data_IF_973182192601
#
_entry.id   IF_973182192601
#
_cell.length_a   1.000
_cell.length_b   1.000
_cell.length_c   1.000
_cell.angle_alpha   90.00
_cell.angle_beta   90.00
_cell.angle_gamma   90.00
#
_symmetry.space_group_name_H-M   'P 1'
#
loop_
_entity.id
_entity.type
_entity.pdbx_description
1 polymer ?
#
# COMPACT_ATOMS: atom_id res chain seq x y z
N UNK A 1 22.97 -43.49 -9.49
CA UNK A 1 21.85 -42.49 -9.63
C UNK A 1 22.47 -41.12 -8.94
N UNK A 2 22.70 -40.21 -9.67
CA UNK A 2 23.33 -39.15 -8.33
C UNK A 2 21.96 -38.19 -8.31
N UNK A 3 21.44 -38.28 -6.74
CA UNK A 3 20.88 -36.92 -5.93
C UNK A 3 21.27 -35.39 -6.77
N UNK A 4 20.40 -35.42 -7.68
CA UNK A 4 20.60 -33.92 -8.29
C UNK A 4 20.43 -32.93 -6.70
N UNK A 5 21.84 -32.65 -6.01
CA UNK A 5 21.63 -31.68 -4.95
C UNK A 5 20.85 -30.38 -5.41
N UNK A 6 19.74 -29.78 -4.72
CA UNK A 6 19.07 -28.60 -5.56
C UNK A 6 20.11 -27.79 -4.74
N UNK A 7 20.93 -27.08 -5.76
CA UNK A 7 21.57 -25.54 -5.49
C UNK A 7 21.22 -24.87 -4.48
N UNK A 8 21.10 -25.01 -3.35
CA UNK A 8 20.15 -23.81 -2.13
C UNK A 8 20.15 -22.59 -3.17
N UNK A 9 19.31 -21.85 -3.68
CA UNK A 9 19.64 -20.44 -4.36
C UNK A 9 19.49 -19.60 -2.97
N UNK A 10 20.16 -18.19 -2.98
CA UNK A 10 19.75 -17.03 -2.53
C UNK A 10 18.40 -16.40 -1.84
N UNK A 11 18.04 -16.31 -0.83
CA UNK A 11 17.09 -15.52 -0.65
C UNK A 11 17.22 -14.63 0.38
N UNK A 12 16.23 -13.55 -0.14
CA UNK A 12 16.31 -12.04 0.66
C UNK A 12 14.79 -11.32 1.07
N UNK A 13 15.15 -11.43 2.31
CA UNK A 13 13.93 -10.48 2.99
C UNK A 13 14.58 -9.16 3.80
N UNK A 14 14.11 -8.44 2.99
CA UNK A 14 14.57 -6.54 3.02
C UNK A 14 12.62 -6.23 3.64
N UNK A 15 13.32 -4.92 4.89
CA UNK A 15 12.80 -4.25 5.22
C UNK A 15 13.10 -2.66 4.74
N UNK A 16 12.43 -2.01 3.86
CA UNK A 16 13.03 -1.21 3.53
C UNK A 16 11.93 -0.05 4.70
N UNK A 17 12.30 0.60 5.79
CA UNK A 17 11.97 1.89 6.68
C UNK A 17 12.12 3.20 6.32
N UNK A 18 12.25 4.02 6.63
CA UNK A 18 11.99 5.58 6.02
C UNK A 18 13.67 5.59 6.28
N UNK A 19 13.88 5.67 7.14
CA UNK A 19 15.82 6.31 7.66
C UNK A 19 16.57 5.13 7.24
N UNK A 20 16.43 3.29 7.77
CA UNK A 20 17.11 2.29 7.09
C UNK A 20 16.88 1.50 6.00
N UNK A 21 16.96 0.59 5.60
CA UNK A 21 17.07 -0.44 5.01
C UNK A 21 17.72 -1.75 5.48
N UNK A 22 16.81 -2.77 6.37
CA UNK A 22 17.42 -4.15 7.06
C UNK A 22 17.18 -5.18 5.79
N UNK A 23 18.63 -6.06 5.63
CA UNK A 23 18.54 -7.17 4.85
C UNK A 23 18.75 -8.29 5.86
N UNK A 24 18.16 -9.38 5.45
CA UNK A 24 18.72 -10.70 5.67
C UNK A 24 18.56 -11.57 4.29
N UNK A 25 19.74 -12.06 4.48
CA UNK A 25 20.03 -12.97 3.53
C UNK A 25 20.30 -14.15 3.47
N UNK A 26 19.83 -15.31 2.97
CA UNK A 26 19.98 -16.85 3.29
C UNK A 26 21.31 -17.18 1.93
N UNK A 27 21.90 -17.80 2.18
CA UNK A 27 23.31 -18.09 1.99
C UNK A 27 22.77 -19.51 1.27
N UNK A 28 23.40 -20.16 -0.24
CA UNK A 28 23.47 -21.13 -0.44
C UNK A 28 23.90 -22.30 0.33
N UNK A 29 24.65 -21.90 1.50
CA UNK A 29 25.31 -23.04 2.43
C UNK A 29 24.79 -22.66 3.33
N UNK A 30 23.41 -22.23 3.70
CA UNK A 30 22.86 -22.06 4.61
C UNK A 30 22.95 -21.19 5.87
N UNK A 31 24.19 -20.06 5.86
CA UNK A 31 24.59 -18.93 6.45
C UNK A 31 23.93 -18.21 6.68
N UNK A 32 23.42 -16.87 7.51
CA UNK A 32 22.72 -15.77 7.32
C UNK A 32 23.19 -14.74 7.40
N UNK A 33 23.31 -13.76 6.74
CA UNK A 33 23.83 -12.58 6.67
C UNK A 33 23.13 -11.25 6.70
N UNK A 34 23.32 -10.19 7.49
CA UNK A 34 22.65 -9.35 7.52
C UNK A 34 23.42 -8.00 7.30
N UNK A 35 22.77 -6.97 6.79
CA UNK A 35 23.12 -6.03 6.14
C UNK A 35 22.42 -5.03 6.11
N UNK A 36 22.64 -3.52 6.77
CA UNK A 36 22.09 -2.26 6.98
C UNK A 36 22.65 -0.83 5.97
N UNK A 37 21.67 -0.02 5.33
CA UNK A 37 21.91 0.36 4.97
C UNK A 37 20.99 1.78 4.93
N UNK A 38 21.64 2.82 4.48
CA UNK A 38 20.34 4.32 4.60
C UNK A 38 19.94 4.23 3.33
N UNK A 39 18.30 4.19 3.98
CA UNK A 39 17.30 3.78 2.92
C UNK A 39 17.45 4.80 1.50
N UNK A 40 17.44 5.85 1.75
CA UNK A 40 18.02 7.05 0.99
C UNK A 40 19.45 7.52 0.63
N UNK A 41 20.24 7.39 0.40
CA UNK A 41 21.65 7.87 0.29
C UNK A 41 21.80 8.04 -2.11
N UNK A 42 21.06 9.06 -2.84
CA UNK A 42 20.91 9.07 -4.00
C UNK A 42 22.90 9.38 -4.52
N UNK A 43 23.73 10.07 -3.79
CA UNK A 43 25.20 10.03 -4.24
C UNK A 43 26.08 8.61 -4.60
N UNK A 44 25.50 7.64 -3.55
CA UNK A 44 25.61 6.16 -3.59
C UNK A 44 25.01 5.33 -4.51
N UNK A 45 23.63 5.56 -4.24
CA UNK A 45 22.67 3.73 -5.31
C UNK A 45 21.38 4.91 -5.08
N UNK A 46 20.97 4.52 -6.18
CA UNK A 46 19.78 4.55 -6.65
C UNK A 46 18.38 4.08 -5.65
N UNK A 47 18.86 2.96 -5.38
CA UNK A 47 17.97 1.68 -3.86
C UNK A 47 19.05 1.30 -2.94
N UNK A 48 18.23 1.02 -1.85
CA UNK A 48 19.32 0.45 -0.80
C UNK A 48 18.86 -0.65 -0.68
N UNK A 49 17.96 -1.49 -1.64
CA UNK A 49 17.19 -2.38 -1.09
C UNK A 49 18.42 -3.26 -2.18
N UNK A 50 18.13 -3.00 -3.61
CA UNK A 50 19.32 -3.29 -5.35
C UNK A 50 20.42 -3.35 -4.35
N UNK A 51 21.23 -2.09 -3.80
CA UNK A 51 22.52 -1.95 -3.69
C UNK A 51 22.58 -2.87 -2.53
N UNK A 52 22.32 -3.60 -1.64
CA UNK A 52 22.40 -4.14 -0.54
C UNK A 52 22.62 -5.62 -1.13
N UNK A 53 21.79 -5.78 -1.81
CA UNK A 53 21.59 -7.66 -2.74
C UNK A 53 23.10 -7.49 -3.42
N UNK A 54 23.52 -6.60 -4.46
CA UNK A 54 24.96 -6.46 -4.82
C UNK A 54 25.95 -6.76 -4.11
N UNK A 55 26.05 -5.73 -3.09
CA UNK A 55 27.14 -6.00 -1.71
C UNK A 55 26.93 -7.32 -1.32
N UNK A 56 25.76 -7.44 -0.73
CA UNK A 56 25.95 -9.24 -0.69
C UNK A 56 26.39 -10.11 -1.39
N UNK A 57 26.13 -10.23 -3.03
CA UNK A 57 27.13 -10.62 -4.22
C UNK A 57 27.79 -10.33 -4.63
N UNK A 58 28.61 -9.70 -4.12
CA UNK A 58 30.00 -8.66 -4.52
C UNK A 58 30.07 -8.63 -5.94
N UNK A 59 28.84 -8.41 -6.29
CA UNK A 59 28.68 -7.53 -7.79
C UNK A 59 28.82 -6.36 -8.58
N UNK A 60 29.04 -5.88 -8.93
CA UNK A 60 29.28 -4.49 -9.40
C UNK A 60 27.59 -3.42 -9.23
N UNK A 61 27.58 -2.00 -9.06
CA UNK A 61 26.77 -1.54 -9.17
C UNK A 61 25.72 -1.20 -10.39
N UNK A 62 26.45 -1.34 -11.48
CA UNK A 62 25.76 -1.13 -12.96
C UNK A 62 25.32 -2.57 -13.31
N UNK A 63 26.11 -3.83 -12.33
CA UNK A 63 25.59 -5.18 -12.94
C UNK A 63 24.16 -5.80 -12.91
N UNK A 64 23.30 -6.03 -13.48
CA UNK A 64 22.32 -7.22 -13.09
C UNK A 64 22.35 -7.81 -12.23
N UNK A 65 21.14 -8.04 -11.50
CA UNK A 65 20.75 -8.84 -10.41
C UNK A 65 21.14 -10.48 -10.92
N UNK A 66 21.34 -11.33 -10.26
CA UNK A 66 21.83 -12.96 -11.35
C UNK A 66 20.17 -14.06 -10.65
N UNK A 67 19.45 -13.64 -11.52
CA UNK A 67 18.15 -13.84 -11.07
C UNK A 67 17.79 -15.24 -11.06
N UNK A 68 19.17 -16.03 -11.83
CA UNK A 68 19.08 -17.51 -11.93
C UNK A 68 19.57 -18.35 -10.54
N UNK A 69 20.41 -17.22 -9.58
CA UNK A 69 21.20 -18.17 -8.08
C UNK A 69 20.26 -17.21 -6.75
N UNK A 70 19.17 -16.37 -7.32
CA UNK A 70 18.60 -15.97 -6.29
C UNK A 70 17.28 -16.50 -6.78
N UNK A 71 16.13 -17.22 -5.52
CA UNK A 71 14.99 -17.70 -5.83
C UNK A 71 13.87 -16.64 -5.58
N UNK A 72 14.02 -16.34 -4.13
CA UNK A 72 12.97 -15.05 -3.79
C UNK A 72 13.15 -13.96 -3.23
N UNK A 73 12.98 -12.36 -3.29
CA UNK A 73 13.10 -11.77 -2.58
C UNK A 73 11.57 -11.32 -1.85
N UNK A 74 11.35 -11.40 -0.54
CA UNK A 74 10.25 -11.01 0.22
C UNK A 74 10.51 -9.43 0.57
N UNK A 75 10.10 -8.65 0.27
CA UNK A 75 10.20 -7.10 0.88
C UNK A 75 8.70 -7.04 2.04
N UNK A 76 9.13 -5.79 2.96
CA UNK A 76 8.16 -4.94 3.94
C UNK A 76 8.84 -3.48 3.31
N UNK A 77 7.56 -2.65 3.58
CA UNK A 77 8.19 -1.34 3.12
C UNK A 77 6.98 -0.42 3.55
N UNK A 78 8.03 0.99 4.56
CA UNK A 78 6.96 2.16 5.06
C UNK A 78 6.63 2.91 4.07
N UNK A 79 6.75 2.52 2.41
CA UNK A 79 6.55 3.92 1.43
C UNK A 79 5.00 4.18 1.53
N UNK A 80 3.96 3.80 1.52
CA UNK A 80 2.82 3.84 1.59
C UNK A 80 2.31 4.61 2.94
N UNK A 81 2.51 4.03 4.40
CA UNK A 81 2.58 4.88 5.53
C UNK A 81 2.98 6.13 5.72
N UNK A 82 4.55 6.24 5.05
CA UNK A 82 4.83 7.58 5.07
C UNK A 82 4.35 8.42 4.37
N UNK A 83 3.90 7.79 2.44
CA UNK A 83 3.58 9.18 1.59
C UNK A 83 1.96 9.79 2.44
N UNK A 84 1.10 8.52 2.92
CA UNK A 84 -0.16 8.86 3.85
C UNK A 84 0.08 10.15 4.70
N UNK A 85 1.12 9.86 5.89
CA UNK A 85 1.15 10.68 6.67
C UNK A 85 1.77 12.49 6.01
N UNK A 86 2.57 12.27 5.05
CA UNK A 86 3.26 13.30 4.80
C UNK A 86 2.38 14.04 3.61
N UNK A 87 1.23 13.36 3.12
CA UNK A 87 0.39 13.92 2.37
C UNK A 87 1.09 13.92 0.90
N UNK A 88 1.95 12.63 0.92
CA UNK A 88 2.93 12.92 -0.21
C UNK A 88 1.99 11.72 -1.47
N UNK A 89 0.77 11.59 -1.89
CA UNK A 89 0.71 10.88 -2.88
C UNK A 89 0.04 11.32 -4.13
N UNK A 90 -0.37 10.57 -4.97
CA UNK A 90 -0.72 10.72 -6.35
C UNK A 90 -2.09 11.50 -6.17
N UNK A 91 -1.85 12.91 -7.07
CA UNK A 91 -3.20 13.67 -7.51
C UNK A 91 -4.23 12.78 -8.10
N UNK A 92 -5.55 12.38 -7.30
CA UNK A 92 -6.49 11.83 -7.06
C UNK A 92 -7.84 12.30 -7.93
N UNK A 93 -8.69 11.66 -8.64
CA UNK A 93 -9.81 12.08 -9.45
C UNK A 93 -10.61 11.61 -8.68
N UNK A 94 -11.69 11.71 -7.86
CA UNK A 94 -13.27 11.26 -7.43
C UNK A 94 -14.14 10.89 -8.07
N UNK A 95 -14.36 9.97 -8.87
CA UNK A 95 -15.32 9.92 -10.07
C UNK A 95 -17.14 9.27 -8.93
N UNK A 96 -17.58 10.24 -8.85
CA UNK A 96 -18.96 9.79 -7.75
C UNK A 96 -20.08 9.68 -8.71
N UNK A 97 -21.18 9.01 -7.98
CA UNK A 97 -22.36 9.36 -8.53
C UNK A 97 -22.93 10.75 -8.53
N UNK A 98 -24.19 11.25 -9.39
CA UNK A 98 -24.31 12.84 -9.48
C UNK A 98 -25.33 12.94 -8.10
N UNK A 99 -24.96 14.18 -7.39
CA UNK A 99 -25.69 14.19 -6.12
C UNK A 99 -24.64 14.26 -4.82
N UNK A 100 -23.69 13.24 -4.82
CA UNK A 100 -22.74 12.85 -4.01
C UNK A 100 -21.34 13.16 -3.75
N UNK A 101 -21.36 14.21 -4.64
CA UNK A 101 -19.90 14.87 -4.24
C UNK A 101 -19.02 14.89 -3.25
N UNK A 102 -19.84 15.29 -2.18
CA UNK A 102 -19.18 16.00 -1.38
C UNK A 102 -19.65 14.54 0.09
N UNK A 103 -20.10 13.48 -0.53
CA UNK A 103 -20.61 12.68 1.14
C UNK A 103 -18.86 11.96 1.43
N UNK A 104 -17.60 11.67 0.92
CA UNK A 104 -16.92 11.43 1.66
C UNK A 104 -16.26 12.44 2.56
N UNK A 105 -16.30 13.98 2.12
CA UNK A 105 -15.68 14.94 3.00
C UNK A 105 -16.49 15.17 3.84
N UNK A 106 -18.16 14.55 4.09
CA UNK A 106 -19.02 14.84 5.00
C UNK A 106 -18.52 13.61 5.63
N UNK A 107 -18.18 12.19 5.16
CA UNK A 107 -18.36 11.52 5.67
C UNK A 107 -19.49 10.63 6.78
N UNK A 108 -19.36 10.43 8.29
CA UNK A 108 -20.40 9.89 8.81
C UNK A 108 -21.10 10.94 10.31
N UNK A 109 -20.87 12.14 9.59
CA UNK A 109 -20.60 13.81 10.69
C UNK A 109 -20.14 13.01 12.08
N UNK A 110 -19.39 12.55 12.52
CA UNK A 110 -18.98 12.03 13.35
C UNK A 110 -18.18 13.03 13.90
N UNK A 111 -18.01 13.65 15.28
CA UNK A 111 -17.37 14.87 15.71
C UNK A 111 -15.91 14.16 16.36
N UNK A 112 -14.97 14.41 16.07
CA UNK A 112 -13.81 13.33 17.06
C UNK A 112 -13.89 14.17 18.36
N UNK A 113 -13.59 15.75 18.42
CA UNK A 113 -13.69 16.36 19.96
C UNK A 113 -15.15 16.79 19.34
N UNK A 114 -16.02 15.97 20.43
CA UNK A 114 -17.25 16.72 20.86
C UNK A 114 -17.36 17.81 21.59
N UNK A 115 -16.56 18.31 21.77
CA UNK A 115 -16.32 19.78 22.76
C UNK A 115 -15.58 20.74 21.68
N UNK A 116 -14.87 20.36 20.95
CA UNK A 116 -13.82 21.55 20.29
C UNK A 116 -14.78 22.68 19.98
N UNK A 117 -14.67 23.72 19.86
CA UNK A 117 -15.12 24.50 19.29
C UNK A 117 -14.74 25.48 17.79
N UNK A 118 -13.37 24.80 17.79
CA UNK A 118 -12.98 25.27 16.48
C UNK A 118 -12.77 23.45 15.38
N UNK A 119 -13.71 23.18 14.88
CA UNK A 119 -13.75 21.98 14.08
C UNK A 119 -12.45 22.10 13.22
N UNK A 120 -11.79 21.14 13.33
CA UNK A 120 -10.28 20.71 11.98
C UNK A 120 -10.65 19.67 11.41
N UNK A 121 -11.47 19.86 9.98
CA UNK A 121 -11.49 18.60 9.25
C UNK A 121 -10.60 17.98 8.88
N UNK A 122 -10.56 16.50 8.41
CA UNK A 122 -9.02 16.00 7.83
C UNK A 122 -9.12 15.88 6.57
N UNK A 123 -7.77 16.55 6.05
CA UNK A 123 -7.71 16.79 4.71
C UNK A 123 -8.18 15.74 3.43
N UNK A 124 -8.47 15.86 2.52
CA UNK A 124 -8.88 15.42 1.86
C UNK A 124 -7.47 14.37 0.80
N UNK A 125 -7.73 13.25 0.23
CA UNK A 125 -6.87 12.47 -0.34
C UNK A 125 -6.90 12.49 -1.84
N UNK A 126 -8.10 13.07 -2.22
CA UNK A 126 -8.46 13.66 -3.59
C UNK A 126 -8.85 14.82 -4.20
N UNK A 127 -8.06 15.38 -5.09
CA UNK A 127 -8.19 16.79 -4.98
C UNK A 127 -9.27 17.42 -6.30
N UNK A 128 -9.81 16.44 -6.94
CA UNK A 128 -10.46 17.04 -7.84
C UNK A 128 -12.01 16.35 -7.72
N UNK A 129 -13.32 16.49 -8.22
CA UNK A 129 -14.48 15.61 -8.06
C UNK A 129 -15.00 15.32 -9.32
N UNK A 130 -15.29 14.29 -10.18
CA UNK A 130 -16.28 14.14 -11.45
C UNK A 130 -17.47 13.35 -10.76
N UNK A 131 -19.46 14.37 -10.87
CA UNK A 131 -19.94 13.68 -10.88
C UNK A 131 -20.55 12.83 -12.07
N UNK A 132 -21.16 11.57 -12.25
CA UNK A 132 -21.43 10.84 -13.14
C UNK A 132 -23.48 10.74 -13.04
N UNK A 133 -23.58 11.29 -14.43
CA UNK A 133 -25.03 11.59 -14.29
C UNK A 133 -25.71 9.87 -14.81
N UNK A 134 -26.14 9.45 -13.47
CA UNK A 134 -26.21 7.87 -13.41
C UNK A 134 -26.86 7.89 -11.95
N UNK A 135 -27.38 6.53 -12.05
CA UNK A 135 -28.24 5.46 -11.00
C UNK A 135 -28.30 4.81 -11.03
N UNK A 136 -28.03 3.46 -10.20
CA UNK A 136 -28.82 2.32 -9.95
C UNK A 136 -29.61 2.34 -8.55
N UNK A 137 -30.67 1.62 -8.39
CA UNK A 137 -31.56 1.36 -7.68
C UNK A 137 -30.82 0.50 -6.32
N UNK A 138 -31.25 0.04 -5.42
CA UNK A 138 -30.54 -0.97 -4.65
C UNK A 138 -31.26 -2.29 -4.50
N UNK A 139 -32.18 -2.65 -5.61
CA UNK A 139 -32.78 -3.74 -6.41
C UNK A 139 -32.14 -3.85 -7.89
N UNK A 140 -31.24 -2.91 -7.98
CA UNK A 140 -30.64 -3.32 -9.42
C UNK A 140 -31.44 -2.61 -10.65
N UNK A 141 -32.81 -2.35 -10.53
CA UNK A 141 -33.29 -1.24 -11.26
C UNK A 141 -32.35 -0.29 -11.93
N UNK A 142 -31.98 0.48 -13.42
CA UNK A 142 -31.52 1.12 -13.57
C UNK A 142 -32.51 2.67 -13.40
N UNK A 143 -32.31 3.38 -12.91
CA UNK A 143 -33.21 4.94 -12.40
C UNK A 143 -32.90 5.80 -13.56
N UNK A 144 -31.25 5.88 -13.76
CA UNK A 144 -30.74 6.64 -14.65
C UNK A 144 -29.49 6.29 -15.26
N UNK A 145 -29.92 5.80 -16.91
CA UNK A 145 -28.93 5.21 -17.16
C UNK A 145 -27.39 6.19 -17.22
N UNK A 146 -26.19 5.19 -17.89
CA UNK A 146 -24.64 5.76 -17.86
C UNK A 146 -25.12 7.04 -18.71
N UNK A 147 -24.90 7.95 -18.81
CA UNK A 147 -24.72 8.46 -19.92
C UNK A 147 -22.57 8.67 -20.57
N UNK A 148 -22.36 7.52 -21.33
CA UNK A 148 -20.87 7.72 -21.43
C UNK A 148 -20.61 8.73 -22.14
N UNK A 149 -21.34 9.63 -23.07
CA UNK A 149 -20.65 10.80 -23.74
C UNK A 149 -20.23 11.85 -22.63
N UNK A 150 -20.60 12.35 -22.02
CA UNK A 150 -20.47 13.08 -20.96
C UNK A 150 -19.80 12.82 -19.44
N UNK A 151 -19.40 11.31 -19.65
CA UNK A 151 -18.85 10.67 -18.45
C UNK A 151 -17.42 11.17 -19.25
N UNK A 152 -16.96 10.90 -20.31
CA UNK A 152 -15.77 10.88 -21.19
C UNK A 152 -15.17 11.72 -21.73
N UNK A 153 -16.53 13.30 -21.81
CA UNK A 153 -15.80 14.22 -21.86
C UNK A 153 -15.08 14.99 -20.15
N UNK A 154 -15.79 14.51 -19.53
CA UNK A 154 -15.85 14.86 -18.11
C UNK A 154 -14.40 14.32 -18.17
N UNK A 155 -14.21 12.83 -17.91
CA UNK A 155 -12.76 11.86 -17.83
C UNK A 155 -11.29 13.02 -18.71
N UNK A 156 -11.97 13.46 -19.87
CA UNK A 156 -10.98 13.84 -20.61
C UNK A 156 -10.71 15.53 -20.15
N UNK A 157 -11.41 15.82 -19.86
CA UNK A 157 -11.18 17.39 -19.08
C UNK A 157 -9.92 17.05 -18.40
N UNK A 158 -10.37 16.45 -17.09
CA UNK A 158 -9.50 15.76 -16.07
C UNK A 158 -8.13 15.59 -16.70
N UNK A 159 -8.72 14.26 -16.97
CA UNK A 159 -7.39 13.84 -17.58
C UNK A 159 -6.12 15.15 -18.77
N UNK A 160 -6.53 16.18 -19.25
CA UNK A 160 -5.90 17.53 -19.65
C UNK A 160 -5.45 18.25 -18.70
N UNK A 161 -6.45 18.07 -17.50
CA UNK A 161 -5.57 18.91 -16.23
C UNK A 161 -4.01 18.15 -15.76
N UNK A 162 -3.79 17.06 -16.37
CA UNK A 162 -2.85 16.30 -15.70
C UNK A 162 -3.33 15.09 -14.62
N UNK A 163 -4.52 15.00 -14.26
CA UNK A 163 -4.79 13.72 -13.55
C UNK A 163 -4.23 12.78 -14.15
N UNK A 164 -3.92 11.55 -13.19
CA UNK A 164 -3.36 10.30 -14.12
C UNK A 164 -4.32 9.32 -13.12
N UNK A 165 -4.23 9.09 -11.69
CA UNK A 165 -4.79 8.46 -10.88
C UNK A 165 -6.19 9.13 -10.57
N UNK A 166 -7.40 7.97 -10.40
CA UNK A 166 -8.51 8.05 -9.98
C UNK A 166 -9.22 6.89 -9.57
N UNK A 167 -10.18 7.48 -8.47
CA UNK A 167 -10.98 6.05 -7.86
C UNK A 167 -12.45 6.79 -8.57
N UNK A 168 -13.17 5.24 -8.57
CA UNK A 168 -14.54 5.36 -9.00
C UNK A 168 -14.97 4.38 -7.67
N UNK A 169 -16.22 5.47 -7.83
CA UNK A 169 -16.88 4.65 -6.71
C UNK A 169 -18.79 5.22 -6.40
N UNK A 170 -19.52 4.87 -7.46
CA UNK A 170 -20.48 4.75 -7.69
C UNK A 170 -21.67 4.11 -6.64
N UNK A 171 -22.70 4.85 -6.41
CA UNK A 171 -23.76 4.09 -5.28
C UNK A 171 -24.30 2.56 -5.70
N UNK A 172 -24.42 1.93 -5.10
CA UNK A 172 -24.91 0.32 -4.97
C UNK A 172 -23.97 -0.18 -5.98
N UNK A 173 -22.47 0.17 -6.21
CA UNK A 173 -21.62 -0.04 -7.42
C UNK A 173 -21.42 -1.25 -7.09
N UNK A 174 -21.06 -1.66 -5.48
CA UNK A 174 -20.65 -2.92 -4.66
C UNK A 174 -21.10 -4.16 -5.79
N UNK A 175 -22.79 -4.01 -5.82
CA UNK A 175 -23.41 -5.30 -6.03
C UNK A 175 -23.66 -4.85 -7.48
N UNK A 176 -23.44 -3.98 -8.21
CA UNK A 176 -24.20 -3.58 -9.33
C UNK A 176 -23.40 -3.07 -10.41
N UNK A 177 -21.92 -3.42 -10.91
CA UNK A 177 -20.63 -3.54 -11.10
C UNK A 177 -20.57 -2.48 -12.72
N UNK A 178 -21.69 -3.43 -13.77
CA UNK A 178 -21.69 -2.39 -15.03
C UNK A 178 -21.15 -1.28 -15.19
N UNK A 179 -22.07 -0.14 -14.28
CA UNK A 179 -21.47 0.69 -14.78
C UNK A 179 -20.23 1.80 -14.41
N UNK A 180 -19.91 1.35 -13.45
CA UNK A 180 -18.29 1.30 -12.66
C UNK A 180 -17.36 0.53 -13.79
N UNK A 181 -17.21 -0.64 -14.06
CA UNK A 181 -16.71 -1.35 -15.56
C UNK A 181 -16.62 -0.11 -16.37
N UNK A 182 -17.80 -0.09 -16.81
CA UNK A 182 -17.76 0.87 -17.89
C UNK A 182 -17.10 2.34 -17.87
N UNK A 183 -17.25 3.04 -17.02
CA UNK A 183 -16.17 4.45 -16.63
C UNK A 183 -14.79 3.65 -16.62
N UNK A 184 -14.36 2.46 -15.47
CA UNK A 184 -13.17 2.16 -15.97
C UNK A 184 -12.83 1.92 -17.36
N UNK A 185 -13.56 1.31 -18.02
CA UNK A 185 -12.73 0.80 -19.36
C UNK A 185 -12.89 2.27 -20.28
N UNK A 186 -13.49 3.34 -20.37
CA UNK A 186 -13.59 5.02 -21.00
C UNK A 186 -12.11 5.64 -20.25
N UNK A 187 -12.09 5.50 -19.23
CA UNK A 187 -10.54 6.06 -18.20
C UNK A 187 -9.44 5.49 -18.30
N UNK A 188 -9.07 4.17 -19.37
CA UNK A 188 -8.07 3.51 -19.83
C UNK A 188 -8.11 3.44 -20.61
N UNK A 189 -9.26 3.62 -21.71
CA UNK A 189 -9.16 4.32 -23.45
C UNK A 189 -8.67 5.99 -23.41
N UNK A 190 -8.88 6.76 -22.36
CA UNK A 190 -8.16 8.31 -22.41
C UNK A 190 -6.44 7.74 -22.20
N UNK A 191 -6.57 6.77 -21.32
CA UNK A 191 -4.88 6.77 -20.95
C UNK A 191 -4.94 7.43 -19.27
N UNK A 192 -6.02 7.03 -18.70
CA UNK A 192 -5.36 7.30 -16.92
C UNK A 192 -4.71 5.61 -16.75
N UNK A 193 -3.34 6.19 -15.75
CA UNK A 193 -2.52 5.28 -15.62
C UNK A 193 -2.89 4.43 -14.02
N UNK A 194 -3.30 4.77 -13.17
CA UNK A 194 -4.61 4.43 -12.46
C UNK A 194 -5.52 4.46 -11.96
N UNK A 195 -6.38 3.67 -12.22
CA UNK A 195 -8.12 3.65 -12.04
C UNK A 195 -8.52 2.36 -10.97
N UNK A 196 -8.64 2.59 -9.86
CA UNK A 196 -9.11 2.29 -8.20
C UNK A 196 -10.68 2.22 -8.58
N UNK A 197 -11.53 0.85 -8.84
CA UNK A 197 -12.17 0.08 -9.00
C UNK A 197 -13.42 0.30 -7.46
N UNK A 198 -14.51 0.81 -6.77
CA UNK A 198 -14.71 0.76 -5.71
C UNK A 198 -15.22 -0.81 -5.49
N UNK A 199 -15.87 -1.21 -6.08
CA UNK A 199 -15.91 -2.68 -6.06
C UNK A 199 -15.15 -3.92 -6.34
N UNK A 200 -13.88 -3.57 -6.93
CA UNK A 200 -13.13 -4.47 -6.97
C UNK A 200 -11.88 -3.75 -5.84
N UNK A 201 -11.88 -3.25 -5.34
CA UNK A 201 -11.13 -2.45 -4.11
C UNK A 201 -11.68 -2.79 -2.57
N UNK A 202 -12.54 -2.79 -2.65
CA UNK A 202 -13.46 -2.61 -1.44
C UNK A 202 -14.77 -2.70 -1.80
N UNK A 203 -15.85 -4.04 -1.88
CA UNK A 203 -17.02 -4.57 -2.32
C UNK A 203 -18.08 -4.63 -1.17
N UNK A 204 -17.95 -3.42 -0.56
CA UNK A 204 -18.72 -3.22 0.65
C UNK A 204 -19.61 -2.00 0.22
N UNK A 205 -20.80 -2.77 1.19
CA UNK A 205 -21.96 -1.76 0.64
C UNK A 205 -21.93 -0.25 1.28
N UNK A 206 -21.02 -0.02 1.47
CA UNK A 206 -21.64 1.18 2.87
C UNK A 206 -20.61 2.28 2.04
N UNK A 207 -21.52 3.39 1.00
CA UNK A 207 -20.63 4.47 0.19
C UNK A 207 -19.22 4.90 0.93
N UNK A 208 -19.27 5.75 2.22
CA UNK A 208 -18.13 6.27 3.00
C UNK A 208 -16.77 5.25 2.70
N UNK A 209 -17.33 4.14 3.37
CA UNK A 209 -15.94 3.20 3.82
C UNK A 209 -15.33 2.63 2.60
N UNK A 210 -16.10 2.29 1.65
CA UNK A 210 -15.93 1.98 0.17
C UNK A 210 -15.33 2.55 -0.41
N UNK A 211 -15.49 3.73 -0.63
CA UNK A 211 -14.95 5.14 -0.68
C UNK A 211 -13.71 5.51 -0.33
N UNK A 212 -13.62 5.90 0.86
CA UNK A 212 -11.87 6.38 1.40
C UNK A 212 -11.07 5.10 1.24
N UNK A 213 -11.84 4.03 1.46
CA UNK A 213 -10.77 2.82 0.96
C UNK A 213 -10.28 2.76 -0.80
N UNK A 214 -11.24 3.38 -1.24
CA UNK A 214 -11.09 3.46 -3.11
C UNK A 214 -9.64 4.13 -3.37
N UNK A 215 -10.32 5.75 -2.54
CA UNK A 215 -9.43 6.67 -2.94
C UNK A 215 -8.03 6.43 -2.16
N UNK A 216 -7.82 6.30 -1.20
CA UNK A 216 -6.69 5.44 -0.33
C UNK A 216 -5.53 4.29 -1.52
N UNK A 217 -6.04 3.46 -2.13
CA UNK A 217 -5.84 2.48 -2.92
C UNK A 217 -5.19 3.41 -4.59
N UNK A 218 -6.13 4.54 -5.17
CA UNK A 218 -5.76 5.00 -6.04
C UNK A 218 -4.44 6.21 -5.61
N UNK A 219 -4.86 6.83 -4.53
CA UNK A 219 -3.42 7.55 -3.96
C UNK A 219 -2.26 7.15 -3.67
N UNK A 220 -1.93 5.98 -3.56
CA UNK A 220 -0.88 5.24 -2.94
C UNK A 220 -0.55 4.01 -4.05
N UNK A 221 -0.96 3.38 -4.69
CA UNK A 221 -0.82 2.51 -5.27
C UNK A 221 -0.10 3.13 -6.73
N UNK A 222 -0.36 4.07 -7.55
CA UNK A 222 1.34 4.36 -8.15
C UNK A 222 2.31 4.79 -7.79
N UNK A 223 2.63 5.42 -6.27
CA UNK A 223 4.11 4.98 -5.82
C UNK A 223 4.46 3.49 -5.15
N UNK A 224 3.67 3.14 -5.36
CA UNK A 224 4.05 1.56 -4.71
C UNK A 224 4.61 0.94 -6.03
N UNK A 225 3.53 1.14 -7.10
CA UNK A 225 4.09 0.24 -8.65
C UNK A 225 5.31 0.86 -9.26
N UNK A 226 5.58 2.19 -8.80
CA UNK A 226 7.03 2.49 -9.18
C UNK A 226 8.30 2.31 -8.40
N UNK A 227 8.06 1.73 -7.25
CA UNK A 227 8.87 0.98 -6.30
C UNK A 227 9.03 -0.41 -6.89
N UNK A 228 7.97 -0.82 -7.12
CA UNK A 228 7.85 -2.21 -8.05
C UNK A 228 8.78 -2.83 -9.04
N UNK A 229 7.99 -1.65 -9.55
CA UNK A 229 8.48 -1.96 -11.01
C UNK A 229 10.08 -1.64 -11.17
N UNK A 230 10.84 -0.47 -10.17
CA UNK A 230 12.51 -0.32 -10.00
C UNK A 230 12.72 -1.75 -9.61
N UNK A 231 12.35 -2.42 -8.51
CA UNK A 231 13.40 -3.81 -8.17
C UNK A 231 12.90 -4.79 -9.06
N UNK A 232 11.52 -4.96 -9.78
CA UNK A 232 11.28 -6.23 -10.40
C UNK A 232 12.24 -5.91 -11.94
N UNK A 233 12.23 -4.96 -12.30
CA UNK A 233 13.14 -4.47 -13.61
C UNK A 233 15.13 -4.99 -13.49
N UNK A 234 15.57 -4.71 -12.44
CA UNK A 234 16.69 -5.64 -11.61
C UNK A 234 16.58 -7.21 -11.89
N UNK A 235 15.32 -7.69 -11.50
CA UNK A 235 15.48 -9.23 -11.32
C UNK A 235 14.11 -9.62 -12.50
N UNK A 236 14.05 -9.27 -13.58
CA UNK A 236 13.48 -9.44 -14.97
C UNK A 236 14.48 -9.88 -16.02
N UNK A 237 15.59 -9.60 -16.20
CA UNK A 237 16.59 -8.90 -17.15
C UNK A 237 17.24 -9.88 -17.57
N UNK A 238 17.28 -11.68 -17.19
CA UNK A 238 18.28 -12.51 -17.79
C UNK A 238 18.09 -13.68 -17.70
N UNK A 239 16.72 -14.53 -17.64
CA UNK A 239 16.73 -16.20 -17.16
C UNK A 239 15.26 -15.91 -17.91
N UNK A 240 14.88 -17.55 -17.75
CA UNK A 240 13.46 -17.82 -18.79
C UNK A 240 13.00 -18.14 -16.76
N UNK A 241 13.18 -18.41 -16.14
CA UNK A 241 13.07 -18.60 -14.63
C UNK A 241 13.14 -16.91 -13.51
N UNK A 242 11.69 -16.38 -13.62
CA UNK A 242 12.35 -14.89 -12.98
C UNK A 242 12.45 -15.65 -11.16
N UNK A 243 13.07 -14.66 -10.70
CA UNK A 243 13.23 -15.00 -9.52
C UNK A 243 11.86 -14.04 -8.33
N UNK A 244 11.10 -14.92 -8.05
CA UNK A 244 9.82 -14.38 -7.20
C UNK A 244 9.95 -13.37 -6.61
N UNK A 245 9.29 -12.00 -6.60
CA UNK A 245 9.51 -11.01 -5.92
C UNK A 245 8.35 -11.02 -5.03
N UNK A 246 7.74 -11.20 -3.44
CA UNK A 246 7.22 -10.91 -2.97
C UNK A 246 7.00 -9.98 -1.89
N UNK A 247 5.85 -9.66 -1.81
CA UNK A 247 5.55 -8.29 -0.74
C UNK A 247 4.83 -8.79 0.19
N UNK A 248 5.17 -8.11 1.49
CA UNK A 248 4.57 -8.38 2.66
C UNK A 248 3.13 -7.42 2.57
N UNK A 249 1.81 -7.66 3.47
CA UNK A 249 1.18 -7.25 2.97
C UNK A 249 0.17 -6.66 4.76
N UNK A 250 -0.31 -5.80 4.94
CA UNK A 250 -0.97 -5.01 6.35
C UNK A 250 -1.37 -6.23 6.63
N UNK A 251 -2.04 -7.33 6.61
CA UNK A 251 -2.70 -8.05 7.24
C UNK A 251 -1.46 -9.41 7.79
N UNK A 252 -0.68 -9.59 7.23
CA UNK A 252 0.77 -10.55 7.54
C UNK A 252 1.04 -11.67 6.78
N UNK A 253 0.16 -11.70 5.55
CA UNK A 253 0.26 -12.44 4.57
C UNK A 253 1.03 -11.90 3.16
N UNK A 254 2.26 -12.34 2.34
CA UNK A 254 2.81 -12.24 1.80
C UNK A 254 2.12 -11.70 0.13
N UNK A 255 2.07 -11.57 -0.92
CA UNK A 255 1.60 -11.36 -2.32
C UNK A 255 2.41 -11.48 -3.31
N UNK A 256 2.62 -11.93 -4.80
CA UNK A 256 3.17 -11.33 -5.73
C UNK A 256 3.33 -10.05 -6.11
N UNK A 257 4.39 -9.17 -6.23
CA UNK A 257 4.56 -7.94 -6.77
C UNK A 257 3.44 -7.44 -7.64
N UNK A 258 3.07 -7.85 -8.39
CA UNK A 258 1.89 -7.61 -9.68
C UNK A 258 0.55 -7.50 -8.89
N UNK A 259 0.48 -8.10 -7.52
CA UNK A 259 -1.02 -8.05 -6.84
C UNK A 259 -0.93 -7.20 -6.04
N UNK A 260 0.36 -6.73 -5.50
CA UNK A 260 0.49 -5.52 -4.42
C UNK A 260 -0.06 -4.38 -4.86
N UNK A 261 -1.54 -4.24 -3.80
CA UNK A 261 -1.98 -2.62 -3.76
C UNK A 261 -1.81 -1.26 -2.95
N UNK A 262 -2.42 -0.04 -3.03
CA UNK A 262 -1.77 0.95 -1.92
C UNK A 262 -2.77 0.48 -0.24
N UNK A 263 -4.15 -0.04 -1.02
CA UNK A 263 -4.75 -0.31 0.30
C UNK A 263 -4.25 -1.53 0.94
N UNK A 264 -3.38 -2.65 0.78
CA UNK A 264 -2.87 -3.09 1.14
C UNK A 264 -1.45 -3.56 1.57
N UNK A 265 -0.66 -2.43 1.65
CA UNK A 265 0.74 -1.75 2.03
C UNK A 265 1.24 -1.02 3.21
N UNK A 266 -0.40 -0.78 3.57
CA UNK A 266 -0.32 0.28 4.79
C UNK A 266 0.18 -0.35 5.72
N UNK A 267 1.29 -0.24 7.06
CA UNK A 267 1.77 -0.73 7.75
C UNK A 267 2.04 -2.31 7.70
N UNK A 268 2.61 -2.72 6.36
CA UNK A 268 2.99 -3.73 6.04
C UNK A 268 4.38 -3.80 6.70
N UNK A 269 5.62 -2.96 6.88
CA UNK A 269 6.68 -3.27 7.04
C UNK A 269 6.48 -3.60 8.53
N UNK A 270 6.10 -2.54 9.91
CA UNK A 270 5.29 -3.09 10.96
C UNK A 270 5.10 -4.56 11.37
N UNK A 271 4.10 -4.65 10.46
CA UNK A 271 3.20 -6.40 10.58
C UNK A 271 4.38 -7.88 10.37
N UNK A 272 5.25 -7.43 9.43
CA UNK A 272 6.82 -8.61 9.37
C UNK A 272 7.22 -8.69 10.89
N UNK A 273 7.40 -7.47 11.34
CA UNK A 273 8.12 -7.05 12.96
C UNK A 273 7.16 -8.23 14.00
N UNK A 274 5.45 -7.99 14.16
CA UNK A 274 4.57 -8.72 14.27
C UNK A 274 4.57 -9.92 14.03
N UNK A 275 4.63 -10.80 13.18
CA UNK A 275 4.98 -12.25 12.46
C UNK A 275 6.05 -13.06 13.47
N UNK A 276 7.66 -12.00 13.14
CA UNK A 276 8.42 -12.91 13.57
C UNK A 276 8.76 -12.45 15.22
N UNK A 277 8.15 -11.63 16.12
CA UNK A 277 7.87 -11.48 17.42
C UNK A 277 6.85 -12.46 18.00
N UNK A 278 5.60 -12.92 17.03
CA UNK A 278 4.93 -13.99 17.80
C UNK A 278 5.58 -15.58 17.46
N UNK A 279 6.24 -15.30 16.46
CA UNK A 279 7.30 -17.03 16.10
C UNK A 279 8.16 -16.51 17.14
N UNK A 280 8.75 -15.75 17.79
CA UNK A 280 10.14 -16.00 18.73
C UNK A 280 9.24 -16.25 19.91
N UNK A 281 8.52 -16.04 20.31
CA UNK A 281 7.44 -15.95 21.36
C UNK A 281 7.19 -17.42 21.25
N UNK A 282 6.23 -17.58 20.64
CA UNK A 282 6.24 -19.55 20.32
C UNK A 282 6.99 -20.37 20.49
N UNK A 283 8.34 -20.15 20.15
CA UNK A 283 9.37 -20.73 20.21
C UNK A 283 10.18 -20.59 21.67
N UNK A 284 9.98 -19.37 22.48
CA UNK A 284 9.95 -19.48 23.90
C UNK A 284 9.01 -20.02 24.91
N UNK A 285 8.02 -20.88 24.26
CA UNK A 285 7.18 -21.34 25.00
C UNK A 285 6.26 -20.12 25.54
N UNK A 286 6.14 -18.94 25.18
CA UNK A 286 5.50 -17.71 25.53
C UNK A 286 3.97 -17.74 24.45
N UNK A 287 3.03 -17.16 25.39
CA UNK A 287 1.94 -16.48 24.72
C UNK A 287 1.36 -15.62 24.78
N UNK A 288 1.76 -14.56 25.78
CA UNK A 288 1.57 -13.16 25.68
C UNK A 288 2.89 -12.47 25.05
N UNK A 289 2.49 -11.68 24.46
CA UNK A 289 3.74 -10.74 24.35
C UNK A 289 3.08 -9.43 23.97
N UNK A 290 3.83 -7.81 24.15
CA UNK A 290 3.77 -6.88 23.61
C UNK A 290 4.89 -6.70 22.54
N UNK A 291 4.46 -6.45 21.32
CA UNK A 291 5.27 -5.41 20.18
C UNK A 291 5.61 -4.46 20.51
N UNK A 292 6.56 -3.77 21.00
CA UNK A 292 7.10 -2.60 20.60
C UNK A 292 8.30 -2.15 19.94
N UNK A 293 8.10 -1.47 18.58
CA UNK A 293 8.88 -1.14 17.70
C UNK A 293 9.19 0.21 17.61
N UNK A 294 10.31 0.73 18.01
CA UNK A 294 10.91 2.24 17.54
C UNK A 294 11.57 2.27 16.51
N UNK A 295 11.58 3.31 15.03
CA UNK A 295 12.19 3.47 14.25
C UNK A 295 12.69 4.66 14.53
N UNK A 296 12.99 5.86 13.26
CA UNK A 296 13.87 6.97 13.43
C UNK A 296 12.55 7.79 13.09
N UNK A 297 11.15 7.73 12.14
CA UNK A 297 9.95 8.71 12.42
C UNK A 297 8.51 8.13 13.74
N UNK A 298 8.38 7.19 13.57
CA UNK A 298 7.79 6.31 14.16
C UNK A 298 7.50 5.25 15.24
N UNK A 299 6.95 4.93 15.89
CA UNK A 299 6.78 3.67 16.88
C UNK A 299 5.61 3.07 16.50
N UNK A 300 5.96 1.73 16.41
CA UNK A 300 4.47 0.78 16.44
C UNK A 300 4.69 0.09 17.87
N UNK A 301 3.11 -0.11 18.02
CA UNK A 301 2.96 -0.95 19.24
C UNK A 301 1.99 -1.92 18.59
N UNK A 302 2.12 -3.36 19.51
CA UNK A 302 1.08 -5.06 18.72
C UNK A 302 1.05 -5.56 19.98
N UNK A 303 -0.03 -6.53 20.03
CA UNK A 303 -0.28 -7.31 21.26
C UNK A 303 -0.47 -8.57 20.31
N UNK A 304 -0.21 -9.45 20.99
CA UNK A 304 -0.18 -11.07 20.53
C UNK A 304 -0.60 -12.00 22.11
N UNK A 305 -1.66 -12.65 22.21
CA UNK A 305 -2.15 -12.78 22.75
C UNK A 305 -2.47 -14.93 22.52
N UNK A 306 -1.65 -15.26 21.62
CA UNK A 306 -1.54 -16.97 21.13
C UNK A 306 -2.58 -16.54 19.09
N UNK A 307 -3.45 -15.66 19.27
CA UNK A 307 -3.29 -15.25 18.50
C UNK A 307 -3.30 -13.84 17.54
N UNK A 308 -3.09 -13.51 16.36
CA UNK A 308 -2.88 -12.11 15.99
C UNK A 308 -4.11 -11.23 15.49
N UNK A 309 -4.33 -10.70 16.42
CA UNK A 309 -4.95 -9.47 16.48
C UNK A 309 -5.55 -8.62 15.49
N UNK A 310 -6.70 -8.58 14.80
CA UNK A 310 -6.89 -7.87 13.03
C UNK A 310 -8.07 -7.01 13.79
N UNK A 311 -7.97 -6.19 12.83
CA UNK A 311 -9.21 -5.13 12.78
C UNK A 311 -9.52 -4.76 10.93
N UNK A 312 -10.53 -4.56 10.88
CA UNK A 312 -11.08 -4.32 9.79
C UNK A 312 -11.61 -2.86 9.37
N UNK A 313 -11.77 -2.32 10.48
CA UNK A 313 -11.78 -1.37 10.25
C UNK A 313 -11.04 0.20 11.50
N UNK A 314 -10.09 0.85 10.08
CA UNK A 314 -8.82 1.29 10.78
C UNK A 314 -8.84 2.99 10.43
N UNK A 315 -8.51 3.89 11.02
CA UNK A 315 -8.47 5.33 11.08
C UNK A 315 -7.09 5.39 11.08
N UNK A 316 -6.34 6.34 9.80
CA UNK A 316 -4.75 6.17 10.06
C UNK A 316 -4.65 7.56 9.21
N UNK A 317 -3.61 8.60 9.79
CA UNK A 317 -3.82 9.70 9.02
C UNK A 317 -5.09 10.67 8.76
N UNK A 318 -6.16 10.87 10.41
CA UNK A 318 -7.54 11.15 10.17
C UNK A 318 -8.58 10.33 8.42
N UNK A 319 -7.62 9.42 7.61
CA UNK A 319 -8.49 8.72 7.15
C UNK A 319 -9.02 7.27 7.24
N UNK A 320 -10.11 7.24 7.01
CA UNK A 320 -11.12 5.92 7.29
C UNK A 320 -10.30 5.03 5.82
N UNK A 321 -10.02 3.40 6.20
CA UNK A 321 -9.47 2.36 6.08
C UNK A 321 -10.45 1.22 6.31
N UNK A 322 -11.18 0.35 5.21
CA UNK A 322 -11.89 -0.59 5.51
C UNK A 322 -11.14 -1.94 4.90
N UNK A 323 -10.01 -1.89 5.41
CA UNK A 323 -9.53 -3.66 4.78
C UNK A 323 -8.64 -4.72 6.18
N UNK A 324 -8.84 -5.97 5.66
CA UNK A 324 -8.02 -6.68 6.92
C UNK A 324 -6.66 -6.16 7.51
N UNK A 325 -6.40 -6.37 8.43
CA UNK A 325 -5.36 -5.67 8.66
C UNK A 325 -5.12 -5.89 9.84
N UNK A 326 -3.59 -6.21 10.52
CA UNK A 326 -3.42 -6.51 11.98
C UNK A 326 -3.52 -5.16 12.65
N UNK A 327 -3.82 -5.49 14.34
CA UNK A 327 -3.96 -4.41 15.05
C UNK A 327 -2.64 -3.82 15.22
N UNK A 328 -2.08 -3.29 14.60
CA UNK A 328 -0.89 -2.27 15.27
C UNK A 328 -1.41 -0.93 15.65
N UNK A 329 -0.93 -0.61 16.84
CA UNK A 329 -0.91 1.46 17.07
C UNK A 329 0.29 2.13 16.48
N UNK A 330 0.46 2.74 15.75
CA UNK A 330 1.74 3.89 15.25
C UNK A 330 1.65 4.87 15.63
N UNK A 331 2.15 5.47 16.51
CA UNK A 331 2.43 6.95 16.72
C UNK A 331 3.72 7.54 16.17
N UNK A 332 3.54 8.54 15.49
CA UNK A 332 4.55 9.59 14.63
C UNK A 332 5.14 10.50 16.05
N UNK A 333 5.95 9.42 16.67
CA UNK A 333 7.44 9.48 17.42
C UNK A 333 8.63 8.58 16.96
N UNK A 334 9.32 8.82 17.07
CA UNK A 334 10.53 8.38 17.34
C UNK A 334 12.40 8.79 16.97
N UNK A 335 13.24 8.13 16.91
CA UNK A 335 14.56 8.90 17.18
C UNK A 335 14.76 10.11 16.61
N UNK A 336 14.26 10.48 15.66
CA UNK A 336 14.55 11.42 15.02
C UNK A 336 13.39 12.76 15.07
N UNK A 337 12.49 12.52 16.05
CA UNK A 337 11.61 13.03 16.56
C UNK A 337 12.02 14.57 16.70
N UNK A 338 12.12 15.60 16.44
CA UNK A 338 12.77 17.11 16.22
C UNK A 338 12.02 17.72 17.74
N UNK A 339 12.65 18.11 18.34
CA UNK A 339 12.33 18.36 20.16
C UNK A 339 12.40 19.82 19.75
N UNK A 340 10.96 21.08 19.92
CA UNK A 340 11.06 22.17 20.09
C UNK A 340 10.29 22.75 21.48
N UNK A 341 11.25 23.45 22.24
CA UNK A 341 11.05 24.48 23.61
C UNK A 341 9.75 25.79 23.21
N UNK A 342 8.55 25.36 23.87
CA UNK A 342 7.40 26.49 23.52
C UNK A 342 7.68 27.64 24.35
N UNK A 343 8.33 27.96 25.83
CA UNK A 343 8.80 28.87 26.29
C UNK A 343 8.45 28.52 28.00
#
# INVERSE_FOLDING_TARGET
MQTKSIQQKWQFWIDRGGTFTDIIAWQPNGHILTHKLLSENPRQYRDAAIHGIKEILGIGSEDKLPCDQISVVKMGTTLATNALLERDGENTLLVITKGFKDQLRIGYQTRPDLFALHIELSELLYCEVLEIDERIGAHGQILVSLNEATSREGLVKHYKNGLRSLAIVLMHGYRYHEHEKRLAKLAREIGFTQISVSHEVSPLMKLVSRGDTTVIDAYLSPILRRYVNLVASELEGQCEQTSKLMFMKSNGGLTDAKMFRGKDAILSGPTGGVVGMAKACERAGLKKMIGFDMGGTSTDVSHYNGEFDKTFDTHIAGVRLQAPMMLIHTVAAGGGSALKFDG
#
